data_IF_432091536077
#
_entry.id   IF_432091536077
#
_cell.length_a   1.000
_cell.length_b   1.000
_cell.length_c   1.000
_cell.angle_alpha   90.00
_cell.angle_beta   90.00
_cell.angle_gamma   90.00
#
_symmetry.space_group_name_H-M   'P 1'
#
loop_
_entity.id
_entity.type
_entity.pdbx_description
1 polymer ?
#
# COMPACT_ATOMS: atom_id res chain seq x y z
N UNK A 1 19.18 -11.81 10.27
CA UNK A 1 18.38 -11.93 11.38
C UNK A 1 17.41 -11.68 11.04
N UNK A 2 16.50 -12.34 11.16
CA UNK A 2 14.71 -12.29 10.93
C UNK A 2 14.42 -10.67 11.56
N UNK A 3 13.60 -9.83 10.40
CA UNK A 3 13.12 -8.73 10.78
C UNK A 3 12.58 -9.10 12.32
N UNK A 4 12.16 -8.38 13.30
CA UNK A 4 11.62 -8.54 14.87
C UNK A 4 11.62 -7.19 15.50
N UNK A 5 10.78 -6.54 14.53
CA UNK A 5 10.17 -4.66 15.06
C UNK A 5 9.86 -4.66 16.72
N UNK A 6 9.00 -5.75 17.38
CA UNK A 6 8.81 -5.96 18.68
C UNK A 6 9.56 -6.73 19.72
N UNK A 7 10.75 -7.36 19.25
CA UNK A 7 11.93 -8.00 20.01
C UNK A 7 10.64 -9.39 20.76
N UNK A 8 9.93 -9.91 20.26
CA UNK A 8 9.39 -10.56 20.82
C UNK A 8 9.39 -11.95 19.88
N UNK A 9 9.98 -12.43 19.37
CA UNK A 9 9.94 -13.32 18.01
C UNK A 9 9.89 -14.62 18.27
N UNK A 10 10.76 -14.73 19.60
CA UNK A 10 10.45 -16.41 20.34
C UNK A 10 8.88 -16.35 20.97
N UNK A 11 8.32 -15.61 21.50
CA UNK A 11 7.18 -15.96 21.83
C UNK A 11 5.77 -15.62 21.32
N UNK A 12 6.02 -14.81 20.15
CA UNK A 12 4.80 -14.17 19.42
C UNK A 12 5.61 -14.85 17.88
N UNK A 13 6.20 -14.72 17.29
CA UNK A 13 6.39 -14.99 15.96
C UNK A 13 7.24 -14.23 15.27
N UNK A 14 6.97 -14.47 14.04
CA UNK A 14 7.62 -13.43 12.83
C UNK A 14 6.01 -12.26 12.61
N UNK A 15 6.40 -10.96 13.11
CA UNK A 15 5.77 -10.01 12.77
C UNK A 15 4.39 -9.92 13.98
N UNK A 16 4.41 -10.83 14.82
CA UNK A 16 3.38 -11.34 15.60
C UNK A 16 2.35 -11.40 14.99
N UNK A 17 1.92 -13.28 15.15
CA UNK A 17 0.63 -13.77 14.80
C UNK A 17 0.28 -14.23 15.36
N UNK A 18 -1.27 -14.45 15.29
CA UNK A 18 -2.00 -15.31 16.09
C UNK A 18 -1.84 -16.49 16.39
N UNK A 19 -1.35 -17.54 15.19
CA UNK A 19 -0.80 -18.56 15.22
C UNK A 19 1.01 -18.86 15.54
N UNK A 20 1.46 -17.92 15.99
CA UNK A 20 2.65 -17.35 16.71
C UNK A 20 3.96 -18.48 15.63
N UNK A 21 3.60 -17.84 14.46
CA UNK A 21 4.47 -18.94 13.18
C UNK A 21 5.69 -18.00 13.23
N UNK A 22 6.90 -18.82 13.06
CA UNK A 22 7.85 -18.14 12.85
C UNK A 22 8.96 -18.13 11.44
N UNK A 23 8.46 -19.29 10.71
CA UNK A 23 8.68 -19.41 8.91
C UNK A 23 7.77 -17.79 8.46
N UNK A 24 8.01 -17.22 7.53
CA UNK A 24 7.93 -16.06 6.72
C UNK A 24 6.85 -16.96 5.82
N UNK A 25 7.22 -17.53 5.09
CA UNK A 25 6.23 -18.35 4.15
C UNK A 25 5.14 -19.20 4.70
N UNK A 26 5.44 -19.92 5.89
CA UNK A 26 3.86 -20.23 6.59
C UNK A 26 2.95 -18.99 7.12
N UNK A 27 3.96 -17.82 7.83
CA UNK A 27 3.25 -16.51 7.63
C UNK A 27 2.38 -15.95 6.65
N UNK A 28 3.01 -16.05 5.51
CA UNK A 28 2.16 -15.61 4.31
C UNK A 28 1.05 -16.52 3.75
N UNK A 29 1.35 -17.72 4.14
CA UNK A 29 0.06 -18.74 3.83
C UNK A 29 -1.03 -18.71 4.85
N UNK A 30 -1.24 -18.42 5.89
CA UNK A 30 -1.65 -18.22 6.73
C UNK A 30 -2.58 -16.81 6.80
N UNK A 31 -1.49 -15.79 6.66
CA UNK A 31 -2.27 -14.37 6.29
C UNK A 31 -2.99 -14.36 5.02
N UNK A 32 -2.23 -15.01 4.27
CA UNK A 32 -3.50 -15.20 2.65
C UNK A 32 -4.84 -16.05 2.94
N UNK A 33 -4.94 -16.58 3.67
CA UNK A 33 -6.23 -17.72 3.87
C UNK A 33 -7.11 -16.48 4.97
N UNK A 34 -6.63 -15.45 5.72
CA UNK A 34 -7.59 -14.99 6.13
C UNK A 34 -7.72 -13.60 5.64
N UNK A 35 -6.90 -13.12 4.47
CA UNK A 35 -7.74 -11.86 4.00
C UNK A 35 -8.47 -12.29 2.64
N UNK A 36 -8.74 -13.60 2.51
CA UNK A 36 -8.90 -14.27 1.13
C UNK A 36 -11.04 -14.75 2.36
N UNK A 37 -10.74 -14.78 2.89
CA UNK A 37 -12.02 -15.39 4.20
C UNK A 37 -12.52 -13.74 4.46
N UNK A 38 -12.00 -12.45 4.71
CA UNK A 38 -12.27 -11.19 4.96
C UNK A 38 -12.42 -10.42 3.82
N UNK A 39 -12.38 -10.92 2.50
CA UNK A 39 -12.39 -9.63 1.37
C UNK A 39 -13.84 -9.35 0.91
N UNK A 40 -14.78 -10.30 0.48
CA UNK A 40 -15.66 -9.73 1.00
C UNK A 40 -16.24 -8.86 1.68
N UNK A 41 -16.39 -8.84 3.36
CA UNK A 41 -16.64 -7.88 4.07
C UNK A 41 -15.97 -6.82 4.40
N UNK A 42 -14.68 -6.58 3.20
CA UNK A 42 -14.02 -5.32 3.01
C UNK A 42 -14.56 -4.53 1.72
N UNK A 43 -15.02 -5.25 1.11
CA UNK A 43 -15.87 -4.55 -0.09
C UNK A 43 -16.72 -4.30 0.34
N UNK A 44 -17.81 -4.92 0.88
CA UNK A 44 -19.03 -4.03 1.55
C UNK A 44 -19.15 -3.28 2.04
N UNK A 45 -18.24 -2.83 3.22
CA UNK A 45 -17.56 -1.87 4.20
C UNK A 45 -17.26 -0.74 3.48
N UNK A 46 -15.89 -0.74 2.27
CA UNK A 46 -16.17 0.36 1.08
C UNK A 46 -16.72 0.79 0.82
N UNK A 47 -17.97 -0.18 0.24
CA UNK A 47 -19.35 0.41 -0.70
C UNK A 47 -20.51 1.30 -0.03
N UNK A 48 -19.96 0.70 1.62
CA UNK A 48 -21.35 1.69 2.40
C UNK A 48 -20.61 2.85 2.84
N UNK A 49 -19.12 3.01 3.07
CA UNK A 49 -18.46 4.10 3.51
C UNK A 49 -18.26 5.41 3.03
N UNK A 50 -18.86 6.26 3.35
CA UNK A 50 -18.73 7.68 2.55
C UNK A 50 -18.72 8.54 3.70
N UNK A 51 -17.57 9.43 3.31
CA UNK A 51 -16.44 9.45 2.77
C UNK A 51 -15.15 8.57 3.21
N UNK A 52 -14.77 8.16 2.00
CA UNK A 52 -13.62 7.22 2.15
C UNK A 52 -12.66 8.50 2.54
N UNK A 53 -11.92 8.03 3.95
CA UNK A 53 -10.88 9.03 5.20
C UNK A 53 -9.98 7.74 5.35
N UNK A 54 -8.89 8.64 6.21
CA UNK A 54 -7.93 7.93 6.56
C UNK A 54 -8.04 6.36 7.49
N UNK A 55 -9.46 6.73 8.32
CA UNK A 55 -10.14 5.56 9.07
C UNK A 55 -10.44 4.29 8.70
N UNK A 56 -11.14 5.26 7.18
CA UNK A 56 -11.43 3.98 6.43
C UNK A 56 -10.17 3.29 5.87
N UNK A 57 -9.45 3.61 5.48
CA UNK A 57 -7.78 2.80 5.25
C UNK A 57 -7.54 2.08 6.37
N UNK A 58 -7.66 2.73 7.39
CA UNK A 58 -6.81 1.71 8.51
C UNK A 58 -7.97 0.57 8.86
N UNK A 59 -9.32 0.57 8.58
CA UNK A 59 -10.89 0.15 8.71
C UNK A 59 -10.55 -1.21 8.29
N UNK A 60 -10.49 -0.85 6.52
CA UNK A 60 -9.51 -1.67 5.36
C UNK A 60 -9.33 -3.11 6.06
N UNK A 61 -7.76 -2.11 6.86
CA UNK A 61 -6.71 -3.15 7.21
C UNK A 61 -7.25 -3.94 8.05
N UNK A 62 -8.10 -3.73 8.72
CA UNK A 62 -8.35 -4.36 10.29
C UNK A 62 -9.29 -5.57 9.42
N UNK A 63 -10.22 -5.46 8.94
CA UNK A 63 -11.30 -6.42 8.24
C UNK A 63 -10.24 -7.29 7.46
N UNK A 64 -9.46 -6.73 6.60
CA UNK A 64 -8.81 -8.25 5.60
C UNK A 64 -8.25 -8.87 6.96
N UNK A 65 -7.47 -8.66 7.78
CA UNK A 65 -6.06 -9.08 8.87
C UNK A 65 -6.33 -9.53 9.93
N UNK A 66 -7.71 -8.83 10.75
CA UNK A 66 -7.65 -8.87 12.00
C UNK A 66 -7.63 -10.89 12.42
N UNK A 67 -8.07 -11.30 11.97
CA UNK A 67 -8.26 -12.83 11.59
C UNK A 67 -6.55 -13.53 12.25
N UNK A 68 -5.67 -12.95 11.62
CA UNK A 68 -4.30 -13.34 12.16
C UNK A 68 -3.29 -12.39 12.42
N UNK A 69 -3.69 -11.01 12.52
CA UNK A 69 -2.17 -10.18 12.95
C UNK A 69 -3.11 -9.02 14.32
N UNK A 70 -2.61 -9.38 15.49
CA UNK A 70 -3.59 -8.41 16.75
C UNK A 70 -2.98 -7.38 16.26
N UNK A 71 -2.39 -6.87 15.52
CA UNK A 71 -2.44 -4.92 15.25
C UNK A 71 -2.50 -4.73 14.22
N UNK A 72 -4.01 -5.84 13.37
CA UNK A 72 -4.60 -5.16 12.04
C UNK A 72 -4.97 -3.83 12.37
N UNK A 73 -5.20 -2.56 11.62
CA UNK A 73 -5.61 -1.90 11.55
C UNK A 73 -4.56 -0.65 11.92
N UNK A 74 -3.66 -1.14 12.64
CA UNK A 74 -2.59 -0.11 13.57
C UNK A 74 -1.50 0.26 12.17
N UNK A 75 -1.42 1.43 11.78
CA UNK A 75 -0.21 2.03 11.34
C UNK A 75 1.31 2.13 11.91
N UNK A 76 2.36 1.92 11.04
CA UNK A 76 3.74 1.94 11.74
C UNK A 76 3.82 3.04 12.61
N UNK A 77 3.13 4.57 12.81
CA UNK A 77 3.51 5.14 13.22
C UNK A 77 2.93 5.13 14.62
N UNK A 78 2.29 4.13 15.01
CA UNK A 78 1.60 3.35 16.09
C UNK A 78 2.44 2.23 16.57
N UNK A 79 2.85 2.10 15.79
CA UNK A 79 3.28 0.38 15.81
C UNK A 79 5.01 0.80 16.26
N UNK A 80 5.68 1.10 15.02
CA UNK A 80 7.30 1.34 15.28
C UNK A 80 7.70 2.97 14.85
N UNK A 81 7.00 3.42 15.42
CA UNK A 81 7.33 5.15 15.29
C UNK A 81 9.34 5.49 14.56
N UNK A 82 9.98 4.78 15.18
CA UNK A 82 11.69 4.54 15.34
C UNK A 82 11.93 4.46 13.75
N UNK A 83 11.29 3.52 13.24
CA UNK A 83 11.68 2.43 11.71
C UNK A 83 10.87 3.58 10.63
N UNK A 84 12.22 3.40 9.45
CA UNK A 84 12.03 3.78 8.39
C UNK A 84 11.83 2.19 7.37
N UNK A 85 11.15 2.51 6.39
CA UNK A 85 10.97 1.26 5.31
C UNK A 85 11.27 1.78 4.61
N UNK A 86 12.12 0.64 3.60
CA UNK A 86 12.39 0.67 2.21
C UNK A 86 11.96 -0.46 1.19
N UNK A 87 11.85 -0.33 0.08
CA UNK A 87 11.93 -1.38 -0.82
C UNK A 87 13.19 -1.28 -1.11
N UNK A 88 13.83 -2.57 -1.29
CA UNK A 88 15.23 -2.97 -1.74
C UNK A 88 16.07 -2.91 -0.89
N UNK A 89 17.41 -3.41 -1.40
CA UNK A 89 18.50 -3.26 -0.08
C UNK A 89 19.39 -2.32 -0.18
N UNK A 90 20.53 -1.84 0.82
CA UNK A 90 21.14 -0.42 0.96
C UNK A 90 21.81 -0.37 -0.47
N UNK A 91 22.34 -1.73 -1.12
CA UNK A 91 23.09 -1.21 -2.37
C UNK A 91 22.26 -1.90 -3.62
N UNK A 92 20.57 -1.07 -3.74
CA UNK A 92 19.74 -1.67 -4.75
C UNK A 92 19.71 -0.11 -5.25
N UNK A 93 20.09 0.49 -6.32
CA UNK A 93 19.89 1.73 -6.98
C UNK A 93 18.89 2.22 -7.57
N UNK A 94 17.50 1.05 -7.13
CA UNK A 94 16.35 0.64 -7.16
C UNK A 94 15.47 1.10 -5.69
N UNK A 95 16.38 1.58 -4.52
CA UNK A 95 15.85 1.29 -3.29
C UNK A 95 15.02 2.47 -3.13
N UNK A 96 13.55 2.58 -2.96
CA UNK A 96 12.69 3.02 -2.65
C UNK A 96 12.42 3.20 -1.31
N UNK A 97 12.57 4.58 -0.76
CA UNK A 97 12.19 5.21 0.69
C UNK A 97 10.56 5.52 0.72
N UNK A 98 9.94 4.57 1.40
CA UNK A 98 8.54 4.91 1.81
C UNK A 98 8.10 6.23 2.48
N UNK A 99 7.34 6.93 3.13
CA UNK A 99 6.56 7.62 3.49
C UNK A 99 6.87 7.40 5.32
N UNK A 100 7.72 8.76 6.25
CA UNK A 100 7.80 8.68 6.95
C UNK A 100 6.85 8.53 8.40
N UNK A 101 6.71 7.84 8.88
CA UNK A 101 5.65 7.32 9.95
C UNK A 101 4.73 8.00 10.33
N UNK A 102 5.51 9.52 10.93
CA UNK A 102 4.71 10.73 11.46
C UNK A 102 4.02 11.20 10.16
N UNK A 103 4.31 10.96 8.78
CA UNK A 103 3.62 11.88 7.89
C UNK A 103 2.64 10.40 6.80
N UNK A 104 2.69 9.33 7.55
CA UNK A 104 1.80 9.04 6.79
C UNK A 104 0.30 8.81 6.21
N UNK A 105 -0.33 9.86 7.43
CA UNK A 105 -1.97 10.02 7.66
C UNK A 105 -1.47 11.31 6.65
N UNK A 106 -1.20 12.36 6.66
CA UNK A 106 -0.99 13.41 5.35
C UNK A 106 -0.89 12.78 4.18
N UNK A 107 0.11 11.94 3.83
CA UNK A 107 0.32 11.33 2.47
C UNK A 107 -0.85 10.88 1.85
N UNK A 108 -1.79 9.89 2.72
CA UNK A 108 -2.86 9.40 2.64
C UNK A 108 -4.08 10.18 1.67
N UNK A 109 -4.33 11.18 2.94
CA UNK A 109 -5.14 12.27 2.50
C UNK A 109 -4.92 12.98 1.80
N UNK A 110 -3.63 13.65 1.13
CA UNK A 110 -3.15 13.53 -0.25
C UNK A 110 -3.55 13.01 -1.31
N UNK A 111 -3.50 11.71 -1.22
CA UNK A 111 -4.03 10.65 -2.41
C UNK A 111 -5.13 10.50 -2.34
N UNK A 112 -6.41 11.04 -1.31
CA UNK A 112 -7.83 10.90 -1.65
C UNK A 112 -8.17 12.16 -1.95
N UNK A 113 -7.39 13.45 -1.48
CA UNK A 113 -7.70 14.44 -2.53
C UNK A 113 -7.52 14.68 -3.81
N UNK A 114 -6.27 13.82 -4.03
CA UNK A 114 -6.18 14.27 -5.53
C UNK A 114 -7.40 12.97 -6.19
N UNK A 115 -8.18 12.06 -5.77
CA UNK A 115 -9.18 11.31 -6.04
C UNK A 115 -10.28 12.29 -6.19
N UNK A 116 -10.46 12.90 -5.57
CA UNK A 116 -11.70 13.98 -5.56
C UNK A 116 -12.06 15.03 -6.82
N UNK A 117 -10.89 15.00 -7.47
CA UNK A 117 -10.64 15.57 -8.80
C UNK A 117 -11.25 14.13 -10.01
N UNK A 118 -12.55 14.03 -10.04
CA UNK A 118 -12.59 12.41 -10.61
C UNK A 118 -12.19 12.69 -12.12
N UNK A 119 -12.11 14.07 -12.95
CA UNK A 119 -11.41 13.81 -14.19
C UNK A 119 -9.96 13.67 -14.54
N UNK A 120 -8.95 14.01 -13.11
CA UNK A 120 -7.99 14.28 -13.11
C UNK A 120 -7.54 12.64 -12.61
N UNK A 121 -8.27 12.28 -11.77
CA UNK A 121 -7.79 10.98 -11.24
C UNK A 121 -7.93 9.96 -12.43
N UNK A 122 -9.38 10.01 -13.14
CA UNK A 122 -9.05 8.80 -14.48
C UNK A 122 -7.94 9.28 -15.53
N UNK A 123 -7.77 10.21 -15.97
CA UNK A 123 -6.81 10.78 -16.37
C UNK A 123 -5.10 10.44 -16.15
N UNK A 124 -4.76 10.37 -14.93
CA UNK A 124 -4.06 10.28 -14.24
C UNK A 124 -4.00 8.88 -13.09
N UNK A 125 -4.72 7.70 -13.12
CA UNK A 125 -4.71 7.30 -11.75
C UNK A 125 -3.47 6.92 -11.51
N UNK A 126 -2.25 6.76 -11.72
CA UNK A 126 -0.98 6.36 -11.13
C UNK A 126 -0.63 7.72 -9.92
N UNK A 127 -0.74 8.63 -10.25
CA UNK A 127 -1.12 9.66 -9.37
C UNK A 127 -1.36 9.24 -7.77
N UNK A 128 -2.49 8.85 -7.76
CA UNK A 128 -3.51 8.40 -6.52
C UNK A 128 -2.62 7.12 -6.03
N UNK A 129 -2.50 6.48 -7.19
CA UNK A 129 -1.79 4.79 -6.81
C UNK A 129 -0.93 4.76 -6.08
N UNK A 130 0.34 5.96 -6.75
CA UNK A 130 1.28 5.91 -6.06
C UNK A 130 1.59 6.70 -5.01
N UNK A 131 1.03 7.71 -5.03
CA UNK A 131 0.82 8.18 -3.02
C UNK A 131 0.21 7.03 -2.51
N UNK A 132 -0.95 6.67 -2.18
CA UNK A 132 -1.04 5.75 -1.42
C UNK A 132 0.02 4.42 -1.09
N UNK A 133 0.84 4.39 -2.31
CA UNK A 133 1.73 3.15 -2.16
C UNK A 133 3.12 3.52 -1.31
N UNK A 134 3.10 5.23 -1.94
CA UNK A 134 4.30 5.63 -1.08
C UNK A 134 3.87 5.86 0.34
N UNK A 135 3.20 6.01 0.56
CA UNK A 135 2.21 6.43 2.37
C UNK A 135 2.67 4.59 3.37
N UNK A 136 2.63 3.86 2.24
CA UNK A 136 3.08 2.81 2.81
C UNK A 136 2.57 2.58 4.26
N UNK A 137 1.41 2.42 4.70
CA UNK A 137 0.89 2.84 6.45
C UNK A 137 1.33 2.14 7.40
N UNK A 138 1.27 0.06 6.52
CA UNK A 138 1.36 -1.02 7.51
C UNK A 138 2.46 -1.36 7.54
N UNK A 139 2.74 -2.36 8.33
CA UNK A 139 3.76 -3.43 8.55
C UNK A 139 3.86 -4.63 7.18
N UNK A 140 2.81 -4.88 6.99
CA UNK A 140 2.50 -5.70 6.04
C UNK A 140 0.92 -5.51 5.35
N UNK A 141 0.64 -6.39 4.54
CA UNK A 141 -0.88 -5.95 3.98
C UNK A 141 -1.08 -4.56 3.54
N UNK A 142 -0.10 -3.90 2.76
CA UNK A 142 -0.13 -2.57 2.40
C UNK A 142 -0.70 -2.41 0.91
N UNK A 143 -0.15 -3.61 -0.19
CA UNK A 143 -0.48 -3.42 -1.55
C UNK A 143 -2.28 -4.46 -1.75
N UNK A 144 -2.42 -5.50 -0.82
CA UNK A 144 -4.13 -5.62 -0.65
C UNK A 144 -5.08 -4.34 0.02
N UNK A 145 -4.34 -4.06 0.86
CA UNK A 145 -5.75 -2.92 1.42
C UNK A 145 -5.19 -1.56 0.66
N UNK A 146 -4.62 -1.43 0.03
CA UNK A 146 -4.17 -0.30 -0.68
C UNK A 146 -5.13 -0.19 -2.51
N UNK A 147 -4.64 -1.25 -2.75
CA UNK A 147 -5.61 -1.86 -4.04
C UNK A 147 -7.12 -1.98 -3.82
N UNK A 148 -7.69 -2.43 -2.97
CA UNK A 148 -9.14 -2.48 -2.22
C UNK A 148 -9.70 -1.33 -2.51
N UNK A 149 -8.85 -0.21 -1.37
CA UNK A 149 -9.27 1.56 -1.23
C UNK A 149 -9.26 1.87 -2.59
N UNK A 150 -8.30 2.21 -3.46
CA UNK A 150 -7.89 2.42 -4.97
C UNK A 150 -9.09 2.01 -5.90
N UNK A 151 -9.83 0.71 -5.74
CA UNK A 151 -10.54 0.22 -7.04
C UNK A 151 -11.39 0.69 -6.44
N UNK A 152 -12.09 1.09 -5.31
CA UNK A 152 -13.83 1.63 -4.74
C UNK A 152 -13.63 3.17 -5.36
N UNK A 153 -12.18 3.65 -5.15
CA UNK A 153 -11.86 5.48 -5.33
C UNK A 153 -12.49 5.21 -6.70
N UNK A 154 -11.49 4.86 -7.69
CA UNK A 154 -11.65 4.25 -9.24
C UNK A 154 -13.31 4.14 -9.72
N UNK A 155 -14.53 3.35 -9.08
CA UNK A 155 -15.45 3.02 -9.44
C UNK A 155 -16.59 4.31 -9.20
N UNK A 156 -16.09 4.74 -7.52
CA UNK A 156 -17.03 6.32 -7.31
C UNK A 156 -16.25 7.30 -8.55
N UNK A 157 -15.41 7.23 -9.05
CA UNK A 157 -14.46 8.08 -10.14
C UNK A 157 -15.43 7.39 -11.66
N UNK A 158 -15.76 6.36 -11.72
CA UNK A 158 -17.02 5.98 -13.17
C UNK A 158 -15.65 4.94 -14.28
N UNK A 159 -14.67 4.69 -13.56
CA UNK A 159 -13.69 4.11 -14.32
C UNK A 159 -13.06 2.60 -13.20
N UNK A 160 -12.79 1.96 -13.60
CA UNK A 160 -11.70 0.85 -13.50
C UNK A 160 -10.49 0.55 -14.35
N UNK A 161 -9.62 -0.64 -13.97
CA UNK A 161 -8.48 -1.07 -14.17
C UNK A 161 -8.27 -2.23 -14.51
N UNK A 162 -8.43 -2.53 -15.46
CA UNK A 162 -8.34 -4.17 -16.25
C UNK A 162 -7.33 -5.21 -15.63
N UNK A 163 -7.73 -4.83 -14.35
CA UNK A 163 -5.82 -5.83 -13.59
C UNK A 163 -5.85 -6.84 -14.22
N UNK A 164 -6.81 -7.72 -14.34
CA UNK A 164 -6.31 -9.18 -15.41
C UNK A 164 -5.58 -8.70 -16.92
N UNK A 165 -5.43 -8.07 -17.77
CA UNK A 165 -4.54 -7.47 -18.32
C UNK A 165 -3.66 -7.09 -18.07
N UNK A 166 -2.63 -6.76 -16.90
CA UNK A 166 -1.84 -5.89 -16.59
C UNK A 166 -0.93 -7.22 -15.83
N UNK A 167 0.56 -6.49 -16.37
CA UNK A 167 1.74 -7.64 -16.09
C UNK A 167 2.30 -6.98 -14.57
N UNK A 168 1.88 -7.69 -13.84
CA UNK A 168 2.90 -7.63 -12.22
C UNK A 168 3.98 -7.44 -12.46
N UNK A 169 5.48 -7.63 -12.91
CA UNK A 169 6.53 -7.16 -13.00
C UNK A 169 6.57 -5.44 -13.43
N UNK A 170 6.22 -5.81 -14.64
CA UNK A 170 5.45 -4.01 -15.37
C UNK A 170 5.08 -3.20 -14.39
N UNK A 171 3.89 -3.75 -13.20
CA UNK A 171 2.97 -2.74 -12.79
C UNK A 171 3.93 -2.44 -11.59
N UNK A 172 4.72 -3.28 -11.48
CA UNK A 172 5.54 -3.15 -9.75
C UNK A 172 6.58 -2.09 -10.17
N UNK A 173 7.46 -2.12 -11.23
CA UNK A 173 8.31 -1.32 -11.75
C UNK A 173 7.95 -0.03 -12.30
N UNK A 174 6.54 0.24 -13.21
CA UNK A 174 5.79 1.39 -13.18
C UNK A 174 5.85 1.96 -11.58
N UNK A 175 5.20 1.29 -10.81
CA UNK A 175 4.98 1.70 -9.18
C UNK A 175 6.68 2.32 -8.89
N UNK A 176 7.61 1.82 -8.75
CA UNK A 176 8.52 2.04 -7.98
C UNK A 176 9.12 3.24 -8.53
N UNK A 177 9.06 3.51 -10.19
CA UNK A 177 9.61 4.59 -10.73
C UNK A 177 8.50 5.66 -10.59
N UNK A 178 7.43 5.72 -10.41
CA UNK A 178 6.15 6.60 -9.86
C UNK A 178 6.44 6.96 -8.35
N UNK A 179 6.94 6.18 -7.05
CA UNK A 179 7.47 6.88 -5.82
C UNK A 179 8.30 7.40 -6.11
N UNK A 180 9.46 7.01 -6.56
CA UNK A 180 11.17 7.88 -6.73
C UNK A 180 10.76 9.12 -7.62
N UNK A 181 10.16 9.27 -8.50
CA UNK A 181 9.67 10.34 -9.27
C UNK A 181 8.21 10.91 -9.24
N UNK A 182 7.71 10.92 -8.63
CA UNK A 182 6.13 11.15 -8.40
C UNK A 182 5.61 12.09 -9.28
N UNK A 183 4.63 12.42 -9.72
CA UNK A 183 3.81 12.92 -10.94
C UNK A 183 4.37 13.24 -11.85
N UNK A 184 5.58 12.06 -12.72
CA UNK A 184 6.11 12.61 -14.08
C UNK A 184 5.10 11.40 -14.97
N UNK A 185 4.09 10.68 -14.37
CA UNK A 185 2.96 9.68 -14.67
C UNK A 185 3.52 8.66 -15.03
N UNK A 186 5.06 8.06 -14.77
CA UNK A 186 5.31 6.80 -15.01
C UNK A 186 4.22 5.41 -14.95
N UNK A 187 3.46 5.51 -13.35
CA UNK A 187 2.37 4.70 -12.93
C UNK A 187 1.31 5.30 -14.24
N UNK A 188 0.89 6.14 -14.67
CA UNK A 188 -0.49 6.61 -15.26
C UNK A 188 -0.10 6.09 -16.76
N UNK A 189 1.43 6.44 -17.54
CA UNK A 189 1.11 5.97 -18.55
C UNK A 189 1.25 4.31 -18.87
N UNK A 190 1.85 3.53 -17.80
CA UNK A 190 1.52 2.03 -18.04
C UNK A 190 0.08 1.69 -17.43
N UNK A 191 -0.74 2.25 -16.69
CA UNK A 191 -2.24 2.02 -16.43
C UNK A 191 -3.20 2.43 -17.62
N UNK A 192 -2.70 3.45 -18.35
CA UNK A 192 -3.71 3.96 -19.15
C UNK A 192 -4.91 3.39 -20.22
N UNK A 193 -3.98 2.14 -20.95
CA UNK A 193 -4.19 1.58 -21.89
C UNK A 193 -5.16 0.48 -21.47
N UNK A 194 -5.24 0.07 -19.78
CA UNK A 194 -6.18 -0.54 -19.10
C UNK A 194 -7.96 -0.11 -18.52
N UNK A 195 -7.46 1.80 -18.60
CA UNK A 195 -8.55 1.97 -17.98
C UNK A 195 -9.91 1.85 -18.88
N UNK A 196 -11.03 1.69 -17.93
CA UNK A 196 -12.21 1.21 -18.44
C UNK A 196 -13.77 1.32 -18.05
N UNK A 197 -14.15 2.09 -18.65
CA UNK A 197 -15.55 2.74 -18.11
C UNK A 197 -16.81 1.23 -17.36
N UNK A 198 -16.67 1.64 -16.24
CA UNK A 198 -17.43 0.61 -15.24
C UNK A 198 -19.20 1.19 -14.42
N UNK A 199 -20.01 0.72 -14.66
CA UNK A 199 -21.42 0.52 -14.46
C UNK A 199 -21.67 0.01 -13.23
N UNK A 200 -21.46 -1.17 -12.66
CA UNK A 200 -21.89 -2.46 -11.69
C UNK A 200 -20.81 -2.58 -10.94
N UNK A 201 -20.61 -2.66 -9.77
CA UNK A 201 -19.55 -3.19 -8.94
C UNK A 201 -19.91 -4.88 -8.96
N UNK A 202 -20.70 -5.21 -9.83
CA UNK A 202 -20.80 -7.00 -9.90
C UNK A 202 -19.63 -7.52 -10.72
N UNK A 203 -19.19 -6.14 -11.58
CA UNK A 203 -18.05 -6.30 -12.86
C UNK A 203 -16.30 -6.71 -11.85
N UNK A 204 -16.56 -6.41 -11.03
CA UNK A 204 -15.10 -6.32 -10.31
C UNK A 204 -15.17 -8.02 -9.44
N UNK A 205 -16.13 -8.90 -8.81
CA UNK A 205 -15.68 -10.38 -9.03
C UNK A 205 -14.48 -11.05 -10.19
N UNK A 206 -15.08 -10.44 -11.29
CA UNK A 206 -13.89 -10.82 -12.37
C UNK A 206 -12.86 -10.47 -12.66
N UNK A 207 -12.66 -8.85 -12.37
CA UNK A 207 -11.53 -7.92 -12.23
C UNK A 207 -10.91 -8.34 -11.00
N UNK A 208 -10.70 -8.50 -9.82
CA UNK A 208 -10.54 -8.99 -8.75
C UNK A 208 -9.73 -10.60 -9.01
N UNK A 209 -10.99 -11.38 -9.37
CA UNK A 209 -9.99 -12.67 -9.34
C UNK A 209 -9.32 -13.12 -10.10
N UNK A 210 -8.90 -11.98 -10.90
CA UNK A 210 -7.68 -11.94 -12.00
C UNK A 210 -6.51 -11.13 -11.43
N UNK A 211 -6.36 -10.64 -10.44
CA UNK A 211 -5.18 -9.57 -10.33
C UNK A 211 -4.06 -10.44 -9.50
N UNK A 212 -3.03 -11.00 -10.72
CA UNK A 212 -1.91 -11.90 -10.57
C UNK A 212 -1.15 -11.13 -9.83
N UNK A 213 -0.80 -11.49 -8.24
CA UNK A 213 0.30 -10.88 -7.41
C UNK A 213 -0.65 -10.03 -6.22
N UNK A 214 -1.52 -10.36 -5.82
CA UNK A 214 -2.75 -10.40 -4.70
C UNK A 214 -2.54 -11.38 -3.20
N UNK A 215 -2.03 -12.41 -3.77
CA UNK A 215 -1.16 -13.47 -2.94
C UNK A 215 -0.85 -13.22 -1.71
N UNK A 216 -0.14 -11.96 -2.10
CA UNK A 216 0.74 -11.51 -1.16
C UNK A 216 2.14 -12.39 -0.46
N UNK A 217 2.27 -13.65 -1.59
CA UNK A 217 3.22 -14.54 -1.67
C UNK A 217 4.57 -14.16 -1.89
N UNK A 218 4.59 -13.23 -2.67
CA UNK A 218 6.20 -12.55 -2.88
C UNK A 218 7.15 -12.25 -1.64
N UNK A 219 8.46 -12.14 -2.42
CA UNK A 219 9.18 -11.54 -1.46
C UNK A 219 9.27 -9.87 -1.67
N UNK A 220 8.68 -9.21 -0.87
CA UNK A 220 8.50 -8.11 -1.62
C UNK A 220 10.24 -6.87 -1.02
N UNK A 221 10.92 -7.52 -1.00
CA UNK A 221 12.64 -7.44 -0.63
C UNK A 221 12.15 -5.90 0.85
N UNK A 222 11.40 -5.86 1.23
CA UNK A 222 11.39 -4.72 2.10
C UNK A 222 12.49 -5.01 3.56
N UNK A 223 13.07 -3.75 3.75
CA UNK A 223 14.27 -3.76 4.50
C UNK A 223 13.97 -2.43 5.62
N UNK A 224 14.49 -2.49 6.33
CA UNK A 224 13.92 -1.46 7.69
C UNK A 224 15.34 -0.71 8.42
N UNK A 225 15.53 0.48 8.74
CA UNK A 225 16.15 1.13 9.62
C UNK A 225 15.46 2.03 10.70
N UNK A 226 16.83 2.47 11.64
CA UNK A 226 16.29 3.38 12.88
C UNK A 226 16.19 4.53 11.98
N UNK A 227 15.10 5.51 12.08
CA UNK A 227 15.57 6.84 11.86
C UNK A 227 16.49 7.63 12.56
N UNK A 228 16.86 7.17 13.34
CA UNK A 228 18.19 7.96 14.07
C UNK A 228 19.65 7.73 13.60
N UNK A 229 19.52 6.94 12.44
CA UNK A 229 20.32 6.63 11.19
C UNK A 229 20.69 8.33 10.94
N UNK A 230 21.90 8.59 10.81
CA UNK A 230 22.01 10.15 10.30
C UNK A 230 21.76 10.24 8.22
N UNK A 231 22.33 8.70 7.97
CA UNK A 231 21.81 8.97 6.72
C UNK A 231 20.62 8.33 6.22
N UNK A 232 19.51 7.70 6.67
CA UNK A 232 18.35 7.76 6.88
C UNK A 232 17.18 9.27 6.73
N UNK A 233 18.21 10.24 8.32
CA UNK A 233 17.38 11.44 8.08
C UNK A 233 17.72 12.11 7.02
N UNK A 234 18.80 12.18 7.10
CA UNK A 234 19.44 12.69 5.16
C UNK A 234 18.50 12.34 4.20
N UNK A 235 17.66 11.07 3.85
CA UNK A 235 16.91 10.90 3.13
C UNK A 235 15.96 11.84 2.98
N UNK A 236 15.44 11.62 4.52
CA UNK A 236 13.98 12.25 4.74
C UNK A 236 14.26 13.57 4.51
N UNK A 237 15.27 14.05 5.12
CA UNK A 237 14.86 16.04 4.60
C UNK A 237 15.29 16.00 2.82
N UNK A 238 16.01 15.28 2.71
CA UNK A 238 15.77 15.94 0.62
C UNK A 238 15.15 15.74 0.33
N UNK A 239 14.24 14.47 0.57
CA UNK A 239 12.25 14.41 -0.31
C UNK A 239 11.69 15.56 0.14
N UNK A 240 11.47 16.05 1.51
CA UNK A 240 10.96 17.04 2.15
C UNK A 240 11.27 18.30 1.60
N UNK A 241 12.54 18.36 1.29
CA UNK A 241 13.25 19.69 0.92
C UNK A 241 12.39 20.03 -0.50
N UNK A 242 12.46 19.17 -1.44
CA UNK A 242 11.63 18.89 -2.56
C UNK A 242 10.23 19.16 -2.67
N UNK A 243 9.53 18.91 -1.81
CA UNK A 243 7.84 19.00 -1.89
C UNK A 243 7.71 20.57 -1.64
N UNK A 244 8.50 20.98 -1.00
CA UNK A 244 8.38 22.57 -0.38
C UNK A 244 8.68 23.61 -2.12
N UNK A 245 8.10 23.89 -2.84
CA UNK A 245 8.67 24.78 -4.12
C UNK A 245 9.09 26.04 -3.13
N UNK A 246 10.11 26.21 -4.11
CA UNK A 246 10.68 28.09 -3.75
C UNK A 246 9.43 28.72 -3.50
N UNK A 247 9.85 29.67 -2.51
CA UNK A 247 8.65 30.90 -1.99
C UNK A 247 9.47 31.84 -2.53
N UNK A 248 8.50 32.10 -3.35
CA UNK A 248 8.81 33.49 -4.47
C UNK A 248 8.65 34.50 -3.33
#
# INVERSE_FOLDING_TARGET
MSFDPFGDFETAGYLQNALKLKDPVEVKESEHLSFELSLEEALDFLAKKKPIDYRSVRKVHEILFSGFYPWAGKDRNELVPHLAVFKGSENDPYRTVFEHPGSIKLSVDYALELASNKKRFRDSPGDVMGQLAFAHPFLDGNGRTILLVFMELCYRAKFAIEWSRTNKDDYLRALSEEIESPFKGHLSHYLKPFVVDIAHRDEWATMIGGIKGLDGLDKEGITYESLDNPEVQHIYNTYRGRLIPPME
#
